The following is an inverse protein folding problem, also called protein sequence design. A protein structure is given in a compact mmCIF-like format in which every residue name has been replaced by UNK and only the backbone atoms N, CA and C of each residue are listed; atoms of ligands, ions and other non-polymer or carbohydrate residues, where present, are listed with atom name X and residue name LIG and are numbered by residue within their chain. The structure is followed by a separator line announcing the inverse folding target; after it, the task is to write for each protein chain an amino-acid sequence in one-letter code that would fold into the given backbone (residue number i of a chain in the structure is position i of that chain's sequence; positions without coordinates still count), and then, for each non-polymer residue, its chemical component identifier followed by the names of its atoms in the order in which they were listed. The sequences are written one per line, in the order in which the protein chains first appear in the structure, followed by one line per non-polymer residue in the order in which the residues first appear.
data_IF_413155604161
#
_entry.id   IF_413155604161
#
_cell.length_a   1.000
_cell.length_b   1.000
_cell.length_c   1.000
_cell.angle_alpha   90.00
_cell.angle_beta   90.00
_cell.angle_gamma   90.00
#
_symmetry.space_group_name_H-M   'P 1'
#
loop_
_entity.id
_entity.type
_entity.pdbx_description
1 polymer ?
#
# COMPACT_ATOMS: atom_id res chain seq x y z
N UNK A 1 -19.47 -11.75 -19.91
CA UNK A 1 -20.24 -12.32 -18.63
C UNK A 1 -20.81 -11.72 -17.79
N UNK A 2 -21.49 -12.18 -17.00
CA UNK A 2 -21.70 -11.52 -15.67
C UNK A 2 -20.57 -11.42 -14.65
N UNK A 3 -19.70 -12.13 -14.64
CA UNK A 3 -18.68 -12.17 -13.57
C UNK A 3 -17.75 -11.03 -14.16
N UNK A 4 -17.40 -10.99 -15.58
CA UNK A 4 -16.71 -9.99 -15.83
C UNK A 4 -17.35 -8.42 -15.56
N UNK A 5 -18.50 -8.76 -15.77
CA UNK A 5 -19.49 -7.15 -15.69
C UNK A 5 -19.25 -6.80 -13.80
N UNK A 6 -19.28 -7.26 -13.66
CA UNK A 6 -19.25 -7.34 -11.97
C UNK A 6 -17.78 -6.64 -11.63
N UNK A 7 -16.96 -7.22 -12.12
CA UNK A 7 -15.71 -6.60 -12.30
C UNK A 7 -15.15 -5.18 -12.85
N UNK A 8 -15.57 -4.82 -13.85
CA UNK A 8 -15.49 -4.09 -14.49
C UNK A 8 -15.77 -2.39 -14.04
N UNK A 9 -16.69 -2.61 -13.70
CA UNK A 9 -17.69 -0.97 -12.42
C UNK A 9 -16.61 -0.71 -11.68
N UNK A 10 -15.74 -1.40 -10.60
CA UNK A 10 -14.91 -0.78 -9.77
C UNK A 10 -13.49 -1.08 -10.30
N UNK A 11 -12.63 -1.48 -11.43
CA UNK A 11 -11.53 -0.59 -12.22
C UNK A 11 -12.07 0.40 -12.93
N UNK A 12 -13.47 0.50 -13.39
CA UNK A 12 -13.69 1.95 -14.16
C UNK A 12 -13.93 3.00 -13.12
N UNK A 13 -14.42 2.91 -12.03
CA UNK A 13 -14.15 4.15 -10.71
C UNK A 13 -12.48 4.30 -10.32
N UNK A 14 -11.86 3.37 -10.40
CA UNK A 14 -10.76 3.41 -9.93
C UNK A 14 -10.05 4.27 -10.83
N UNK A 15 -9.79 3.71 -12.29
CA UNK A 15 -9.27 4.72 -13.53
C UNK A 15 -9.70 5.87 -13.60
N UNK A 16 -10.93 6.04 -13.09
CA UNK A 16 -11.49 7.86 -13.41
C UNK A 16 -11.02 8.09 -12.33
N UNK A 17 -11.03 8.10 -10.65
CA UNK A 17 -10.02 8.60 -9.75
C UNK A 17 -8.55 8.86 -10.01
N UNK A 18 -7.81 7.90 -10.52
CA UNK A 18 -6.44 8.28 -10.93
C UNK A 18 -6.81 9.76 -12.53
N UNK A 19 -7.78 9.39 -13.02
CA UNK A 19 -7.67 10.40 -13.99
C UNK A 19 -7.61 11.70 -13.35
N UNK A 20 -8.99 12.09 -12.40
CA UNK A 20 -9.09 13.22 -11.58
C UNK A 20 -7.93 13.79 -10.97
N UNK A 21 -7.19 12.78 -10.24
CA UNK A 21 -5.85 12.99 -9.10
C UNK A 21 -4.88 13.39 -10.32
N UNK A 22 -4.73 12.95 -11.61
CA UNK A 22 -4.04 13.73 -12.45
C UNK A 22 -4.13 15.10 -12.97
N UNK A 23 -5.33 15.06 -13.37
CA UNK A 23 -6.08 16.39 -13.40
C UNK A 23 -5.79 17.65 -12.45
N UNK A 24 -6.03 17.00 -11.39
CA UNK A 24 -5.30 18.02 -10.06
C UNK A 24 -3.92 18.19 -10.24
N UNK A 25 -3.46 17.94 -10.71
CA UNK A 25 -2.15 17.89 -10.30
C UNK A 25 -0.93 16.98 -9.94
N UNK A 26 -1.88 16.06 -9.81
CA UNK A 26 -0.95 14.56 -9.21
C UNK A 26 0.02 13.60 -10.40
N UNK A 27 1.21 13.53 -9.89
CA UNK A 27 1.81 12.41 -10.42
C UNK A 27 1.61 11.27 -10.46
N UNK A 28 1.85 10.25 -11.09
CA UNK A 28 1.72 8.93 -11.57
C UNK A 28 2.46 8.30 -12.39
N UNK A 29 3.95 7.21 -11.46
CA UNK A 29 4.77 6.92 -12.06
C UNK A 29 3.98 5.40 -11.68
N UNK A 30 4.55 4.39 -12.80
CA UNK A 30 4.61 3.04 -13.12
C UNK A 30 5.72 2.70 -12.61
N UNK A 31 6.13 1.74 -12.10
CA UNK A 31 7.40 1.04 -11.97
C UNK A 31 7.22 -0.53 -10.73
N UNK A 32 8.17 -1.08 -10.42
CA UNK A 32 8.38 -2.27 -9.50
C UNK A 32 8.76 -1.53 -7.83
N UNK A 33 8.02 -0.90 -7.07
CA UNK A 33 8.63 -0.59 -5.76
C UNK A 33 9.18 -1.63 -5.26
N UNK A 34 10.58 -0.41 -4.37
CA UNK A 34 11.24 -1.43 -3.90
C UNK A 34 11.82 -0.72 -2.24
N UNK A 35 12.33 -1.60 -1.91
CA UNK A 35 12.54 -0.92 -0.07
C UNK A 35 13.55 0.58 -0.38
N UNK A 36 14.13 0.80 -1.58
CA UNK A 36 15.05 2.04 -1.74
C UNK A 36 13.94 3.14 -1.62
N UNK A 37 12.56 2.74 -3.06
CA UNK A 37 11.63 4.00 -3.32
C UNK A 37 11.33 4.44 -1.97
N UNK A 38 10.78 4.10 -1.00
CA UNK A 38 10.28 3.98 0.38
C UNK A 38 11.44 4.93 1.26
N UNK A 39 12.52 4.33 1.27
CA UNK A 39 13.47 4.98 2.13
C UNK A 39 13.74 6.33 1.52
N UNK A 40 13.78 6.50 0.16
CA UNK A 40 14.26 7.96 -0.60
C UNK A 40 13.33 8.59 0.05
N UNK A 41 11.99 8.28 -0.03
CA UNK A 41 11.11 9.27 -0.01
C UNK A 41 10.71 10.33 1.96
N UNK A 42 11.34 9.11 2.44
CA UNK A 42 11.41 9.06 4.17
C UNK A 42 12.20 10.10 4.41
N UNK A 43 13.40 9.87 3.75
CA UNK A 43 14.75 10.61 3.94
C UNK A 43 14.39 12.26 3.61
N UNK A 44 13.71 12.36 2.82
CA UNK A 44 13.31 13.66 2.06
C UNK A 44 12.26 14.31 2.82
N UNK A 45 12.05 13.81 4.01
CA UNK A 45 11.06 14.17 4.97
C UNK A 45 9.39 13.86 5.02
N UNK A 46 8.78 13.44 3.32
CA UNK A 46 7.70 12.79 3.05
C UNK A 46 7.28 11.39 3.65
N UNK A 47 6.57 11.46 4.33
CA UNK A 47 5.78 9.78 4.95
C UNK A 47 5.20 9.32 3.63
N UNK A 48 5.26 7.81 3.65
CA UNK A 48 4.41 7.15 2.38
C UNK A 48 2.98 5.62 3.10
N UNK A 49 2.44 6.18 2.68
CA UNK A 49 0.96 5.72 2.80
C UNK A 49 0.85 4.56 1.72
N UNK A 50 0.95 3.27 2.28
CA UNK A 50 1.07 2.37 1.20
C UNK A 50 -0.42 1.27 1.39
N UNK A 51 -0.38 0.65 0.30
CA UNK A 51 -1.96 -0.25 0.01
C UNK A 51 -1.49 -1.22 -0.01
N UNK A 52 -1.39 -2.36 1.31
CA UNK A 52 -0.81 -3.64 1.45
C UNK A 52 -1.94 -4.71 1.60
N UNK A 53 -1.33 -5.64 1.84
CA UNK A 53 -2.17 -7.03 2.85
C UNK A 53 -1.88 -7.00 3.75
N UNK A 54 -2.31 -7.00 4.86
CA UNK A 54 -2.34 -7.71 5.95
C UNK A 54 -2.05 -9.02 6.89
N UNK A 55 -2.19 -9.99 5.70
CA UNK A 55 -1.75 -10.94 6.06
C UNK A 55 -0.45 -11.70 6.24
N UNK A 56 0.58 -10.55 5.39
CA UNK A 56 2.18 -10.86 5.79
C UNK A 56 2.83 -10.23 6.84
N UNK A 57 1.95 -9.00 7.64
CA UNK A 57 2.18 -8.09 8.18
C UNK A 57 1.85 -9.04 9.74
N UNK A 58 0.23 -9.62 10.06
CA UNK A 58 -0.16 -10.31 11.19
C UNK A 58 0.07 -12.13 11.05
N UNK A 59 0.65 -12.23 10.44
CA UNK A 59 0.45 -13.74 10.06
C UNK A 59 -0.53 -14.34 10.31
N UNK A 60 -1.25 -14.39 9.60
CA UNK A 60 -2.79 -14.50 9.61
C UNK A 60 -2.89 -15.36 8.19
N UNK A 61 -4.35 -16.24 7.91
CA UNK A 61 -4.33 -16.99 6.56
C UNK A 61 -5.83 -16.21 6.18
N UNK A 62 -6.17 -15.37 6.64
CA UNK A 62 -7.45 -14.56 6.13
C UNK A 62 -7.15 -14.48 4.21
N UNK A 63 -8.43 -14.81 4.07
CA UNK A 63 -8.58 -14.21 2.61
C UNK A 63 -8.39 -12.81 2.29
N UNK A 64 -7.75 -12.35 1.42
CA UNK A 64 -7.42 -10.91 1.20
C UNK A 64 -7.98 -9.84 2.12
N UNK A 65 -7.43 -9.33 2.37
CA UNK A 65 -7.51 -8.00 3.53
C UNK A 65 -6.82 -7.42 2.93
N UNK A 66 -7.21 -6.01 2.37
CA UNK A 66 -6.60 -4.69 1.92
C UNK A 66 -6.47 -4.21 2.97
N UNK A 67 -5.42 -3.43 3.27
CA UNK A 67 -4.75 -2.54 4.63
C UNK A 67 -4.04 -1.34 3.74
N UNK A 68 -4.22 -0.27 4.58
CA UNK A 68 -3.49 0.61 4.17
C UNK A 68 -2.10 1.19 5.94
N UNK A 69 -1.20 1.44 5.75
CA UNK A 69 -0.17 1.58 6.52
C UNK A 69 0.64 2.37 5.92
N UNK A 70 0.69 3.99 7.17
CA UNK A 70 1.89 4.76 6.86
C UNK A 70 3.00 4.58 7.59
N UNK A 71 3.90 4.62 6.22
CA UNK A 71 5.28 4.39 7.14
C UNK A 71 5.98 6.03 7.23
N UNK A 72 6.68 5.71 8.49
CA UNK A 72 6.85 7.25 8.85
C UNK A 72 8.65 7.38 9.29
N UNK A 73 9.40 6.19 8.94
CA UNK A 73 10.48 6.11 9.18
C UNK A 73 11.28 4.86 8.98
N UNK A 74 12.67 4.70 8.80
CA UNK A 74 13.20 3.46 8.87
C UNK A 74 14.57 3.73 9.42
N UNK A 75 15.36 1.91 9.84
CA UNK A 75 16.60 1.93 9.90
C UNK A 75 17.58 0.63 8.89
N UNK A 76 18.33 0.11 8.91
CA UNK A 76 18.93 -0.85 8.05
C UNK A 76 18.10 -1.72 7.77
N UNK A 77 17.28 -2.08 8.55
CA UNK A 77 16.25 -4.03 8.68
C UNK A 77 14.58 -3.55 8.71
N UNK A 78 14.05 -2.74 9.23
CA UNK A 78 12.82 -2.35 9.40
C UNK A 78 12.44 -0.85 9.03
N UNK A 79 11.36 -1.31 8.44
CA UNK A 79 10.23 0.65 8.68
C UNK A 79 9.82 0.70 10.18
N UNK A 80 9.58 1.50 10.46
CA UNK A 80 8.43 2.52 11.38
C UNK A 80 7.79 3.10 11.15
N UNK A 81 6.08 2.73 10.91
CA UNK A 81 5.08 2.11 10.73
C UNK A 81 3.72 3.20 12.01
N UNK A 82 2.76 3.98 11.40
CA UNK A 82 1.50 4.07 12.28
C UNK A 82 0.40 3.11 11.14
N UNK A 83 0.29 1.89 12.10
CA UNK A 83 -0.31 0.77 11.62
C UNK A 83 -2.14 1.20 12.23
N UNK A 84 -3.29 1.35 11.61
CA UNK A 84 -4.39 1.78 11.78
C UNK A 84 -4.94 -0.08 12.34
N UNK A 85 -4.39 -0.81 12.37
CA UNK A 85 -4.38 -2.23 13.07
C UNK A 85 -4.23 -2.54 14.43
N UNK A 86 -3.35 -1.58 14.78
CA UNK A 86 -2.90 -1.90 16.52
C UNK A 86 -3.87 -1.80 17.57
N UNK A 87 -4.71 -1.57 17.13
CA UNK A 87 -5.74 -1.22 18.26
C UNK A 87 -6.62 -2.62 18.13
N UNK A 88 -6.53 -3.24 17.18
CA UNK A 88 -8.13 -4.11 16.88
C UNK A 88 -6.83 -5.63 16.28
N UNK A 89 -5.87 -5.94 16.42
CA UNK A 89 -4.98 -7.10 15.76
C UNK A 89 -3.55 -7.48 17.10
N UNK A 90 -4.33 -8.48 17.34
CA UNK A 90 -2.99 -8.48 18.63
C UNK A 90 -1.61 -9.15 17.96
N UNK A 91 -1.51 -9.00 16.44
CA UNK A 91 -0.41 -9.22 16.00
C UNK A 91 0.30 -8.26 15.15
N UNK A 92 -0.58 -7.03 15.12
CA UNK A 92 -0.20 -5.56 14.97
C UNK A 92 1.08 -5.01 15.61
N UNK A 93 1.98 -4.36 14.89
CA UNK A 93 3.16 -3.89 15.55
C UNK A 93 3.25 -2.44 15.16
N UNK A 94 4.44 -1.68 15.68
CA UNK A 94 4.48 -0.41 14.63
C UNK A 94 6.04 -0.52 14.20
N UNK A 95 6.64 -1.75 14.43
CA UNK A 95 8.01 -1.88 13.50
C UNK A 95 7.65 -3.08 12.84
N UNK A 96 7.99 -3.35 11.19
CA UNK A 96 8.04 -4.30 11.00
C UNK A 96 9.10 -4.43 9.96
N UNK A 97 9.44 -5.87 9.37
CA UNK A 97 10.70 -5.76 8.56
C UNK A 97 10.47 -5.22 7.23
N UNK A 98 11.40 -4.93 6.37
CA UNK A 98 11.23 -4.28 5.23
C UNK A 98 11.03 -4.97 4.44
N UNK A 99 11.32 -6.16 4.43
CA UNK A 99 10.39 -7.58 3.56
C UNK A 99 9.05 -7.96 3.60
N UNK A 100 9.30 -7.86 5.05
CA UNK A 100 7.46 -7.99 5.16
C UNK A 100 6.36 -6.80 4.86
N UNK A 101 6.96 -5.04 4.74
CA UNK A 101 6.23 -4.36 4.17
C UNK A 101 6.50 -4.64 2.97
N UNK A 102 7.37 -4.49 1.90
CA UNK A 102 7.37 -4.57 0.42
C UNK A 102 6.57 -5.99 -0.29
N UNK A 103 6.76 -7.22 0.27
CA UNK A 103 6.11 -8.43 -0.04
C UNK A 103 4.64 -7.84 0.46
N UNK A 104 3.71 -7.46 1.38
CA UNK A 104 2.65 -6.76 1.72
C UNK A 104 2.20 -6.23 0.81
N UNK A 105 2.95 -5.15 0.18
CA UNK A 105 2.44 -4.27 -1.14
C UNK A 105 2.19 -4.65 -2.27
N UNK A 106 3.53 -5.53 -2.80
CA UNK A 106 3.01 -6.62 -3.73
C UNK A 106 2.01 -7.53 -4.30
N UNK A 107 2.02 -8.20 -2.39
CA UNK A 107 0.84 -9.16 -2.59
C UNK A 107 -0.62 -8.89 -2.54
N UNK A 108 -0.53 -7.63 -2.20
CA UNK A 108 -2.10 -6.78 -2.63
C UNK A 108 -2.69 -6.64 -4.07
N UNK A 109 -3.05 -7.70 -4.49
CA UNK A 109 -3.91 -7.77 -5.74
C UNK A 109 -5.39 -7.39 -5.42
N UNK A 110 -5.93 -6.34 -4.95
CA UNK A 110 -6.91 -5.81 -4.76
C UNK A 110 -7.84 -5.60 -5.89
N UNK A 111 -9.20 -5.69 -5.85
CA UNK A 111 -9.87 -5.67 -7.01
C UNK A 111 -10.25 -4.25 -7.86
N UNK A 112 -9.32 -3.62 -7.45
CA UNK A 112 -8.93 -2.39 -8.15
C UNK A 112 -7.86 -1.97 -8.55
N UNK A 113 -7.43 -0.71 -9.38
CA UNK A 113 -6.06 -0.16 -9.48
C UNK A 113 -5.14 0.21 -7.98
N UNK A 114 -5.82 0.26 -7.13
CA UNK A 114 -4.77 0.25 -5.90
C UNK A 114 -3.46 -0.83 -5.47
N UNK A 115 -3.92 -1.98 -6.36
CA UNK A 115 -3.00 -2.81 -5.62
C UNK A 115 -1.72 -2.30 -6.35
N UNK A 116 -0.45 -2.83 -4.58
CA UNK A 116 0.53 -2.11 -5.16
C UNK A 116 1.21 -1.24 -5.04
N UNK A 117 0.16 -0.27 -4.36
CA UNK A 117 0.52 1.28 -4.67
C UNK A 117 0.84 1.97 -3.05
N UNK A 118 2.03 3.06 -3.40
CA UNK A 118 2.29 3.90 -2.10
C UNK A 118 1.36 5.55 -3.07
N UNK A 119 1.37 6.30 -2.04
CA UNK A 119 1.04 7.54 -1.75
C UNK A 119 1.81 8.41 -0.86
N UNK A 120 2.54 9.37 -2.08
CA UNK A 120 3.54 10.13 -0.69
C UNK A 120 3.37 11.56 -1.21
N UNK A 121 3.78 12.76 -0.67
CA UNK A 121 3.60 13.67 -0.86
C UNK A 121 4.88 14.60 -2.21
N UNK A 122 5.05 14.93 -2.96
CA UNK A 122 6.25 15.72 -3.59
C UNK A 122 6.86 16.63 -3.01
#
# INVERSE_FOLDING_TARGET
TERYARQWQPLQEGFDTLIDFIDQGGQLTTKILTTFDIEQKIATGHPVLAAMTSNFLYNTFAAHNEHFTLITGYDDDAFLVNDPGFHWSPNTKQIYSKNQIIYSIHANTGRSVEGGMMLTLM
#
